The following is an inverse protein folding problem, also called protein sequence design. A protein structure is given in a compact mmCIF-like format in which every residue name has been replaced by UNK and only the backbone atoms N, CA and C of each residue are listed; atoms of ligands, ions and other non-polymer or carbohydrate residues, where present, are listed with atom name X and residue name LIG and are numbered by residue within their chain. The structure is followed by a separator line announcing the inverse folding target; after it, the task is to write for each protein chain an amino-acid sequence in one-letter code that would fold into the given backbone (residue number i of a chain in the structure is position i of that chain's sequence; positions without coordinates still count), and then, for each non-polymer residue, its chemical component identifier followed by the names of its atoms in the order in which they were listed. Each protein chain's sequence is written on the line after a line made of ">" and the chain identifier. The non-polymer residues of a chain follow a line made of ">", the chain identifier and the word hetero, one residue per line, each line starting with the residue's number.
data_IF_120294358437
#
_entry.id   IF_120294358437
#
_cell.length_a   1.000
_cell.length_b   1.000
_cell.length_c   1.000
_cell.angle_alpha   90.00
_cell.angle_beta   90.00
_cell.angle_gamma   90.00
#
_symmetry.space_group_name_H-M   'P 1'
#
loop_
_entity.id
_entity.type
_entity.pdbx_description
1 polymer ?
#
# COMPACT_ATOMS: atom_id res chain seq x y z
N UNK A 1 17.73 13.74 3.35
CA UNK A 1 18.22 15.10 2.85
C UNK A 1 19.79 15.67 2.85
N UNK A 2 19.69 16.17 4.53
CA UNK A 2 20.73 17.35 5.01
C UNK A 2 22.06 15.91 4.76
N UNK A 3 22.43 15.03 4.60
CA UNK A 3 23.37 14.19 4.31
C UNK A 3 23.48 14.27 2.78
N UNK A 4 23.44 14.26 1.85
CA UNK A 4 23.29 14.75 0.53
C UNK A 4 23.67 16.38 0.50
N UNK A 5 23.33 16.82 1.20
CA UNK A 5 23.76 18.67 1.24
C UNK A 5 25.03 18.51 1.99
N UNK A 6 25.66 17.44 2.68
CA UNK A 6 27.02 17.52 3.48
C UNK A 6 27.94 17.04 2.29
N UNK A 7 27.63 16.06 2.15
CA UNK A 7 28.23 15.16 0.74
C UNK A 7 28.16 16.13 -1.01
N UNK A 8 27.67 16.67 -1.20
CA UNK A 8 27.15 17.94 -2.16
C UNK A 8 28.45 19.12 -1.49
N UNK A 9 28.63 19.39 -0.81
CA UNK A 9 29.08 20.44 -0.17
C UNK A 9 30.85 19.61 -0.41
N UNK A 10 30.84 18.82 0.22
CA UNK A 10 32.29 17.92 -0.11
C UNK A 10 32.66 17.68 -0.93
N UNK A 11 31.91 17.52 -2.16
CA UNK A 11 32.11 17.43 -3.53
C UNK A 11 32.37 18.64 -4.08
N UNK A 12 31.77 19.94 -3.72
CA UNK A 12 32.25 20.74 -4.31
C UNK A 12 33.31 22.09 -3.74
N UNK A 13 33.59 21.48 -2.48
CA UNK A 13 34.63 21.88 -2.04
C UNK A 13 35.91 21.08 -2.38
N UNK A 14 35.69 19.85 -2.81
CA UNK A 14 36.80 19.18 -3.79
C UNK A 14 37.34 19.52 -4.84
N UNK A 15 36.04 19.99 -5.66
CA UNK A 15 36.00 20.26 -7.11
C UNK A 15 36.33 21.39 -7.11
N UNK A 16 36.24 22.29 -6.07
CA UNK A 16 36.37 23.84 -5.94
C UNK A 16 38.29 23.59 -5.71
N UNK A 17 38.76 22.93 -5.10
CA UNK A 17 40.28 22.74 -4.59
C UNK A 17 41.05 22.27 -5.55
N UNK A 18 40.33 21.39 -6.50
CA UNK A 18 40.67 20.81 -7.91
C UNK A 18 40.86 22.01 -8.79
N UNK A 19 39.95 23.13 -8.61
CA UNK A 19 40.00 24.37 -9.93
C UNK A 19 40.80 25.43 -9.57
N UNK A 20 40.80 25.52 -8.28
CA UNK A 20 41.89 26.50 -7.83
C UNK A 20 43.44 26.03 -7.83
N UNK A 21 43.58 24.43 -7.79
CA UNK A 21 44.75 24.31 -8.19
C UNK A 21 45.27 24.11 -10.03
N UNK A 22 43.91 24.15 -10.52
CA UNK A 22 44.08 24.54 -12.17
C UNK A 22 44.30 25.85 -12.82
N UNK A 23 43.85 26.66 -11.90
CA UNK A 23 43.85 28.02 -12.65
C UNK A 23 45.01 28.79 -13.10
N UNK A 24 45.75 28.30 -12.34
CA UNK A 24 47.53 29.11 -12.61
C UNK A 24 48.18 27.97 -13.35
N UNK A 25 47.76 27.69 -14.31
CA UNK A 25 48.35 27.40 -15.55
C UNK A 25 48.70 28.44 -16.80
N UNK A 26 50.00 29.61 -16.04
CA UNK A 26 50.51 30.69 -16.74
C UNK A 26 51.75 30.48 -16.50
N UNK A 27 52.44 29.55 -17.65
CA UNK A 27 54.05 29.13 -17.58
C UNK A 27 54.96 29.10 -16.18
N UNK A 28 54.66 28.63 -15.35
CA UNK A 28 55.16 27.76 -14.12
C UNK A 28 54.06 27.12 -13.80
N UNK A 29 54.68 25.54 -13.82
CA UNK A 29 53.58 24.44 -13.43
C UNK A 29 53.87 24.52 -11.39
N UNK A 30 53.21 25.04 -10.70
CA UNK A 30 53.75 25.50 -9.34
C UNK A 30 51.95 24.02 -9.08
N UNK A 31 52.64 22.76 -8.60
CA UNK A 31 51.71 21.92 -7.95
C UNK A 31 51.67 22.34 -6.79
N UNK A 32 50.19 22.21 -6.51
CA UNK A 32 49.13 22.97 -5.54
C UNK A 32 49.45 21.79 -4.36
N UNK A 33 48.47 21.63 -3.37
CA UNK A 33 48.72 21.13 -2.11
C UNK A 33 48.16 19.37 -2.63
N UNK A 34 47.70 19.73 -3.49
CA UNK A 34 46.83 17.95 -4.23
C UNK A 34 47.70 17.59 -4.89
N UNK A 35 48.69 17.87 -5.65
CA UNK A 35 49.76 17.20 -6.16
C UNK A 35 50.38 16.34 -5.31
N UNK A 36 50.76 16.80 -3.71
CA UNK A 36 51.57 16.20 -2.75
C UNK A 36 50.72 14.67 -2.33
N UNK A 37 49.02 14.81 -2.65
CA UNK A 37 48.51 13.72 -2.15
C UNK A 37 48.68 12.31 -3.20
N UNK A 38 49.96 10.81 -2.44
CA UNK A 38 49.63 9.93 -3.17
C UNK A 38 48.16 9.49 -3.83
N UNK A 39 48.25 8.90 -4.73
CA UNK A 39 46.73 8.23 -5.45
C UNK A 39 46.49 7.07 -4.74
N UNK A 40 47.23 6.68 -3.83
CA UNK A 40 46.70 5.95 -2.79
C UNK A 40 45.19 6.63 -1.63
N UNK A 41 45.87 7.95 -1.52
CA UNK A 41 44.61 8.48 -0.40
C UNK A 41 43.98 8.47 -0.56
N UNK A 42 43.60 9.13 -2.00
CA UNK A 42 42.03 9.15 -2.94
C UNK A 42 41.24 7.63 -2.72
N UNK A 43 42.32 6.34 -3.01
CA UNK A 43 41.52 5.28 -3.22
C UNK A 43 40.86 4.90 -1.28
N UNK A 44 41.54 5.23 -0.58
CA UNK A 44 41.42 5.10 0.75
C UNK A 44 40.86 5.93 0.95
N UNK A 45 40.45 6.84 0.78
CA UNK A 45 38.95 8.23 0.96
C UNK A 45 38.20 7.50 0.28
N UNK A 46 38.19 7.15 -0.85
CA UNK A 46 36.48 6.45 -1.73
C UNK A 46 36.40 5.00 -0.54
N UNK A 47 37.43 4.39 -0.94
CA UNK A 47 36.55 3.13 0.13
C UNK A 47 35.95 3.65 1.75
N UNK A 48 36.44 4.63 1.98
CA UNK A 48 36.84 5.00 3.70
C UNK A 48 35.06 5.00 2.76
N UNK A 49 34.79 6.24 2.14
CA UNK A 49 33.06 6.65 1.80
C UNK A 49 32.18 5.67 1.98
N UNK A 50 32.80 4.35 1.04
CA UNK A 50 31.65 3.50 0.66
C UNK A 50 32.02 2.47 2.00
N UNK A 51 32.61 2.29 2.57
CA UNK A 51 32.39 1.61 4.06
C UNK A 51 31.56 2.52 4.73
N UNK A 52 31.58 3.77 4.87
CA UNK A 52 31.04 4.36 5.50
C UNK A 52 29.16 4.41 5.42
N UNK A 53 29.14 4.57 3.94
CA UNK A 53 27.76 4.77 3.46
C UNK A 53 27.20 3.46 3.71
N UNK A 54 27.84 1.80 3.75
CA UNK A 54 27.18 0.85 3.92
C UNK A 54 26.84 0.41 5.25
N UNK A 55 27.75 0.63 6.45
CA UNK A 55 26.96 1.02 7.43
C UNK A 55 26.43 1.73 8.20
N UNK A 56 26.37 2.91 7.35
CA UNK A 56 24.76 4.02 7.64
C UNK A 56 24.12 3.58 7.04
N UNK A 57 23.74 2.64 5.83
CA UNK A 57 22.55 1.79 5.60
C UNK A 57 22.37 0.82 6.42
N UNK A 58 23.12 0.16 6.98
CA UNK A 58 22.65 -1.01 7.95
C UNK A 58 22.15 -0.73 9.03
N UNK A 59 22.80 0.76 9.68
CA UNK A 59 22.18 1.14 11.16
C UNK A 59 20.92 1.92 10.80
N UNK A 60 20.87 2.50 10.09
CA UNK A 60 20.12 3.10 9.64
C UNK A 60 18.29 2.25 9.15
N UNK A 61 18.45 1.24 8.72
CA UNK A 61 17.37 0.41 7.66
C UNK A 61 18.29 -0.65 8.22
N UNK A 62 17.91 -1.20 9.29
CA UNK A 62 18.09 -2.79 9.74
C UNK A 62 17.67 -3.66 9.23
N UNK A 63 16.17 -3.46 9.33
CA UNK A 63 15.15 -4.63 8.89
C UNK A 63 15.25 -4.47 7.34
N UNK A 64 14.67 -3.30 6.86
CA UNK A 64 14.52 -3.27 5.47
C UNK A 64 15.58 -3.46 4.32
N UNK A 65 16.59 -3.16 4.67
CA UNK A 65 17.90 -3.48 3.79
C UNK A 65 18.75 -4.47 3.38
N UNK A 66 17.87 -5.95 4.67
CA UNK A 66 17.94 -6.96 3.94
C UNK A 66 16.61 -7.67 3.29
N UNK A 67 15.30 -6.89 2.77
CA UNK A 67 14.56 -7.30 2.31
C UNK A 67 14.52 -7.53 0.83
N UNK A 68 14.02 -7.98 0.07
CA UNK A 68 13.91 -8.02 -0.98
C UNK A 68 13.19 -6.52 -2.15
N UNK A 69 13.38 -5.36 -1.89
CA UNK A 69 12.68 -4.54 -2.48
C UNK A 69 13.64 -3.38 -2.71
N UNK A 70 12.90 -2.81 -3.86
CA UNK A 70 13.72 -1.59 -4.39
C UNK A 70 14.21 -0.05 -3.63
N UNK A 71 15.39 -0.85 -3.20
CA UNK A 71 15.87 -0.09 -2.45
C UNK A 71 16.29 1.56 -2.93
N UNK A 72 16.34 3.16 -2.26
CA UNK A 72 16.69 4.33 -2.89
C UNK A 72 17.78 4.42 -3.38
N UNK A 73 19.16 3.58 -2.16
CA UNK A 73 20.19 3.87 -2.50
C UNK A 73 20.78 2.76 -3.95
N UNK A 74 19.69 2.11 -4.33
CA UNK A 74 20.35 0.58 -5.57
C UNK A 74 20.09 1.55 -6.59
N UNK A 75 21.22 2.21 -6.95
CA UNK A 75 21.16 3.32 -8.77
C UNK A 75 21.23 2.03 -9.88
N UNK A 76 21.67 0.86 -9.55
CA UNK A 76 21.86 0.00 -11.06
C UNK A 76 20.16 -0.33 -11.05
N UNK A 77 19.33 -0.59 -10.09
CA UNK A 77 17.97 -1.13 -10.83
C UNK A 77 17.55 0.25 -11.62
N UNK A 78 17.59 1.46 -11.14
CA UNK A 78 16.89 2.24 -12.14
C UNK A 78 17.37 2.14 -13.43
N UNK A 79 18.82 1.44 -13.96
CA UNK A 79 18.93 1.72 -15.39
C UNK A 79 18.41 0.18 -16.27
N UNK A 80 17.40 -0.65 -15.54
CA UNK A 80 16.85 -1.67 -15.79
C UNK A 80 15.96 -1.23 -16.88
N UNK A 81 15.38 -1.86 -18.05
CA UNK A 81 14.16 -1.29 -18.81
C UNK A 81 13.28 -2.20 -18.72
N UNK A 82 13.10 -3.53 -18.04
CA UNK A 82 12.10 -4.09 -17.86
C UNK A 82 11.68 -4.55 -16.25
N UNK A 83 10.88 -4.90 -15.81
CA UNK A 83 10.19 -5.10 -14.45
C UNK A 83 10.76 -6.51 -14.25
N UNK A 84 11.47 -6.69 -12.93
CA UNK A 84 11.97 -7.85 -12.65
C UNK A 84 11.36 -8.55 -11.74
N UNK A 85 11.30 -9.59 -11.17
CA UNK A 85 11.52 -10.12 -9.43
C UNK A 85 12.65 -10.18 -9.28
N UNK A 86 12.95 -9.67 -7.94
CA UNK A 86 14.31 -9.50 -7.29
C UNK A 86 14.96 -11.37 -6.74
N UNK A 87 13.90 -11.75 -5.76
CA UNK A 87 14.41 -13.16 -5.82
C UNK A 87 13.74 -14.51 -6.17
N UNK A 88 13.81 -14.89 -7.15
CA UNK A 88 13.21 -16.08 -8.06
C UNK A 88 12.88 -17.39 -6.94
N UNK A 89 14.44 -17.63 -6.36
CA UNK A 89 14.26 -18.79 -5.34
C UNK A 89 13.53 -18.70 -4.19
N UNK A 90 13.36 -20.14 -3.26
CA UNK A 90 12.62 -19.91 -2.24
C UNK A 90 13.58 -18.97 -1.17
N UNK A 91 12.75 -18.47 -0.20
CA UNK A 91 13.28 -17.28 0.68
C UNK A 91 13.86 -18.18 1.55
N UNK A 92 15.02 -17.72 2.00
CA UNK A 92 16.15 -18.43 3.54
C UNK A 92 15.39 -17.71 4.43
N UNK A 93 15.57 -19.23 5.83
CA UNK A 93 14.94 -18.47 7.00
C UNK A 93 15.98 -17.34 7.32
N UNK A 94 15.79 -16.28 7.80
CA UNK A 94 16.27 -15.43 8.06
C UNK A 94 16.08 -15.11 9.89
N UNK A 95 16.85 -14.33 10.28
CA UNK A 95 17.47 -14.07 12.05
C UNK A 95 15.56 -13.21 12.64
N UNK A 96 14.54 -12.56 11.61
CA UNK A 96 13.45 -12.43 11.34
C UNK A 96 12.25 -13.34 11.76
N UNK A 97 12.61 -14.54 10.94
CA UNK A 97 11.43 -15.50 10.97
C UNK A 97 11.39 -15.95 12.24
N UNK A 98 10.34 -16.19 12.73
CA UNK A 98 9.82 -16.51 14.20
C UNK A 98 8.31 -17.66 13.99
N UNK A 99 8.90 -18.73 13.99
CA UNK A 99 8.00 -19.68 13.83
C UNK A 99 7.57 -20.34 14.99
N UNK A 100 8.06 -20.39 15.88
CA UNK A 100 7.68 -20.74 17.59
C UNK A 100 6.35 -19.97 17.73
N UNK A 101 6.24 -18.64 17.74
CA UNK A 101 5.10 -17.81 18.05
C UNK A 101 4.33 -17.32 16.89
N UNK A 102 4.56 -17.76 15.89
CA UNK A 102 3.80 -17.38 14.25
C UNK A 102 2.82 -18.56 13.66
N UNK A 103 1.81 -18.15 13.70
CA UNK A 103 0.88 -19.56 12.55
C UNK A 103 0.75 -18.80 11.70
N UNK A 104 1.16 -19.56 10.55
CA UNK A 104 0.25 -19.14 9.00
C UNK A 104 -0.77 -20.14 8.70
N UNK A 105 -2.15 -19.71 8.79
CA UNK A 105 -3.45 -20.20 8.06
C UNK A 105 -3.89 -19.67 6.86
N UNK A 106 -4.62 -20.53 6.38
CA UNK A 106 -5.49 -20.18 4.97
C UNK A 106 -6.86 -19.67 5.90
N UNK A 107 -7.12 -18.26 5.36
CA UNK A 107 -8.36 -17.96 5.94
C UNK A 107 -9.53 -19.07 5.95
N UNK A 108 -9.94 -19.98 5.41
CA UNK A 108 -10.90 -21.54 5.47
C UNK A 108 -10.70 -21.88 6.33
N UNK A 109 -9.44 -21.90 6.51
CA UNK A 109 -8.84 -23.21 7.60
C UNK A 109 -9.13 -22.74 9.15
N UNK A 110 -9.73 -21.15 9.57
CA UNK A 110 -9.53 -20.86 10.50
C UNK A 110 -10.99 -20.94 11.25
N UNK A 111 -10.95 -21.17 12.57
CA UNK A 111 -12.28 -21.29 13.18
C UNK A 111 -13.07 -19.66 13.32
N UNK A 112 -14.14 -20.24 13.41
CA UNK A 112 -14.85 -18.92 13.72
C UNK A 112 -14.88 -18.51 15.13
N UNK A 113 -14.54 -18.76 15.92
CA UNK A 113 -13.60 -18.45 17.55
C UNK A 113 -12.34 -17.09 17.14
N UNK A 114 -11.60 -18.32 16.10
CA UNK A 114 -10.52 -17.25 15.90
C UNK A 114 -10.53 -15.94 15.01
N UNK A 115 -11.80 -16.14 14.46
CA UNK A 115 -11.88 -15.31 13.78
C UNK A 115 -12.26 -14.03 14.71
N UNK A 116 -13.34 -14.56 15.49
CA UNK A 116 -13.48 -13.23 16.19
C UNK A 116 -12.84 -12.69 17.13
N UNK A 117 -12.00 -13.22 17.73
CA UNK A 117 -10.50 -12.80 18.40
C UNK A 117 -9.74 -11.72 17.52
N UNK A 118 -9.48 -12.27 16.34
CA UNK A 118 -8.37 -11.40 15.56
C UNK A 118 -9.67 -10.50 14.77
N UNK A 119 -10.94 -10.51 14.63
CA UNK A 119 -11.52 -8.90 14.31
C UNK A 119 -11.94 -8.40 15.99
N UNK A 120 -11.82 -8.63 17.20
CA UNK A 120 -11.30 -8.01 18.40
C UNK A 120 -9.86 -7.13 18.44
N UNK A 121 -9.03 -7.84 18.16
CA UNK A 121 -7.41 -7.39 17.79
C UNK A 121 -7.27 -6.33 17.01
N UNK A 122 -8.09 -6.37 15.78
CA UNK A 122 -7.98 -5.40 14.67
C UNK A 122 -9.01 -3.86 15.48
N UNK A 123 -10.40 -4.00 15.57
CA UNK A 123 -11.21 -3.05 16.82
C UNK A 123 -10.34 -2.27 17.46
N UNK A 124 -9.28 -3.20 17.97
CA UNK A 124 -8.88 -2.53 19.23
C UNK A 124 -7.52 -1.86 19.05
N UNK A 125 -6.83 -2.27 18.25
CA UNK A 125 -5.41 -2.02 17.94
C UNK A 125 -5.01 -1.55 16.68
N UNK A 126 -5.28 -1.87 15.30
CA UNK A 126 -5.15 -1.14 14.02
C UNK A 126 -5.05 0.05 13.62
N UNK A 127 -6.10 0.97 14.29
CA UNK A 127 -6.18 2.32 14.16
C UNK A 127 -5.51 2.99 15.31
N UNK A 128 -4.41 3.25 15.49
CA UNK A 128 -3.95 4.02 16.21
C UNK A 128 -4.03 5.30 16.77
N UNK A 129 -5.24 5.41 17.03
CA UNK A 129 -6.51 6.87 17.41
C UNK A 129 -7.56 6.34 18.00
N UNK A 130 -7.28 7.09 18.77
CA UNK A 130 -8.80 7.26 20.20
C UNK A 130 -9.99 7.79 19.76
N UNK A 131 -9.72 8.51 18.41
CA UNK A 131 -11.12 9.16 17.91
C UNK A 131 -11.77 8.54 16.50
N UNK A 132 -11.16 7.12 16.75
CA UNK A 132 -11.42 6.83 15.13
C UNK A 132 -11.31 5.56 15.64
N UNK A 133 -12.84 4.61 15.28
CA UNK A 133 -13.28 3.66 15.40
C UNK A 133 -13.23 2.55 14.04
N UNK A 134 -12.68 1.54 14.03
CA UNK A 134 -12.48 0.31 12.90
C UNK A 134 -13.54 -0.50 13.70
N UNK A 135 -14.87 -0.47 12.42
CA UNK A 135 -15.78 -0.94 12.51
C UNK A 135 -15.91 -2.10 11.97
N UNK A 136 -15.16 -3.16 11.43
CA UNK A 136 -14.44 -4.52 11.10
C UNK A 136 -15.76 -6.07 11.72
N UNK A 137 -16.10 -6.43 10.52
CA UNK A 137 -16.93 -7.66 11.13
C UNK A 137 -16.66 -8.74 10.62
N UNK A 138 -17.00 -10.01 11.45
CA UNK A 138 -16.78 -11.27 10.89
C UNK A 138 -17.41 -11.37 9.37
N UNK A 139 -18.76 -11.21 9.43
CA UNK A 139 -19.11 -10.94 7.71
C UNK A 139 -18.18 -10.60 6.98
N UNK A 140 -17.69 -9.85 7.24
CA UNK A 140 -16.71 -8.41 5.88
C UNK A 140 -15.45 -9.03 6.32
N UNK A 141 -14.84 -9.70 7.15
CA UNK A 141 -13.82 -10.67 7.20
C UNK A 141 -14.19 -11.60 5.76
N UNK A 142 -14.97 -12.67 5.79
CA UNK A 142 -15.24 -13.56 4.90
C UNK A 142 -15.54 -12.75 3.57
N UNK A 143 -16.56 -11.99 3.47
CA UNK A 143 -16.70 -11.02 2.13
C UNK A 143 -15.00 -10.68 1.47
N UNK A 144 -14.34 -10.30 2.03
CA UNK A 144 -13.17 -9.66 1.68
C UNK A 144 -11.82 -10.40 1.62
N UNK A 145 -11.77 -12.12 1.81
CA UNK A 145 -10.66 -13.13 2.02
C UNK A 145 -11.39 -14.04 1.45
N UNK A 146 -12.69 -14.02 0.60
CA UNK A 146 -12.80 -14.68 -0.25
C UNK A 146 -13.13 -14.76 -1.84
N UNK A 147 -13.03 -15.60 -2.54
CA UNK A 147 -13.39 -15.40 -3.98
C UNK A 147 -12.05 -15.20 -4.93
N UNK A 148 -10.81 -15.27 -4.15
CA UNK A 148 -9.45 -14.75 -4.75
C UNK A 148 -9.03 -16.21 -5.54
N UNK A 149 -8.14 -15.78 -6.52
CA UNK A 149 -7.43 -17.39 -7.30
C UNK A 149 -6.55 -18.03 -6.63
N UNK A 150 -5.98 -17.22 -5.14
CA UNK A 150 -5.35 -18.27 -4.38
C UNK A 150 -5.34 -18.10 -3.15
N UNK A 151 -5.28 -18.93 -2.17
CA UNK A 151 -5.99 -18.37 -0.48
C UNK A 151 -5.34 -18.03 0.03
N UNK A 152 -6.01 -17.39 0.74
CA UNK A 152 -5.78 -15.68 1.26
C UNK A 152 -5.29 -16.25 2.82
N UNK A 153 -4.14 -15.48 3.28
CA UNK A 153 -3.59 -16.22 4.36
C UNK A 153 -3.60 -15.24 5.48
N UNK A 154 -3.15 -15.75 6.80
CA UNK A 154 -3.40 -14.88 8.19
C UNK A 154 -2.03 -15.67 8.88
N UNK A 155 -1.45 -14.70 8.96
CA UNK A 155 -0.19 -14.93 10.32
C UNK A 155 0.20 -14.16 10.80
N UNK A 156 -0.53 -15.25 12.22
CA UNK A 156 -1.07 -14.75 13.91
C UNK A 156 0.01 -14.65 14.91
N UNK A 157 0.28 -13.78 15.20
CA UNK A 157 1.69 -13.86 16.41
C UNK A 157 0.75 -14.06 17.77
N UNK A 158 1.15 -15.59 18.20
CA UNK A 158 0.29 -15.73 19.43
C UNK A 158 1.14 -15.26 20.78
N UNK A 159 0.88 -15.33 21.64
CA UNK A 159 1.78 -14.90 23.23
C UNK A 159 0.84 -15.99 24.46
N UNK A 160 1.87 -16.78 24.89
CA UNK A 160 0.99 -17.37 25.89
C UNK A 160 0.72 -16.91 27.07
N UNK A 161 -0.19 -16.76 27.46
CA UNK A 161 -1.17 -16.04 28.94
C UNK A 161 -1.38 -17.30 29.70
N UNK A 162 -0.44 -17.27 30.49
CA UNK A 162 -1.06 -18.16 32.31
C UNK A 162 -2.05 -17.59 32.73
N UNK A 163 -3.39 -18.42 32.82
CA UNK A 163 -4.47 -18.25 34.09
C UNK A 163 -4.15 -19.88 34.79
N UNK A 164 -4.53 -18.97 36.16
CA UNK A 164 -4.43 -19.83 37.31
C UNK A 164 -6.31 -20.96 37.05
N UNK A 165 -6.24 -22.03 36.96
CA UNK A 165 -7.67 -22.88 36.92
C UNK A 165 -7.75 -22.16 38.20
N UNK A 166 -9.56 -22.04 37.51
CA UNK A 166 -10.45 -22.14 38.62
C UNK A 166 -10.35 -23.19 40.04
N UNK A 167 -10.23 -23.35 41.09
CA UNK A 167 -10.03 -24.46 41.74
C UNK A 167 -11.44 -25.01 42.22
N UNK A 168 -11.37 -26.31 41.60
CA UNK A 168 -12.38 -27.41 42.45
C UNK A 168 -11.23 -27.87 43.39
N UNK A 169 -12.41 -28.13 44.36
CA UNK A 169 -11.89 -28.70 45.55
C UNK A 169 -11.33 -29.55 46.03
N UNK A 170 -11.52 -30.57 44.69
CA UNK A 170 -10.76 -32.00 45.06
C UNK A 170 -9.37 -32.36 44.32
N UNK A 171 -8.63 -31.02 43.88
CA UNK A 171 -6.98 -31.13 43.39
C UNK A 171 -6.15 -30.04 43.44
N UNK A 172 -5.90 -30.15 45.15
CA UNK A 172 -3.84 -29.64 45.25
C UNK A 172 -3.24 -29.53 44.37
N UNK A 173 -2.81 -29.78 43.21
CA UNK A 173 -1.64 -29.23 42.53
C UNK A 173 -2.52 -27.93 41.44
N UNK A 174 -1.68 -26.91 41.56
CA UNK A 174 -2.36 -26.07 40.72
C UNK A 174 -1.77 -25.92 39.09
N UNK A 175 -2.44 -26.67 38.49
CA UNK A 175 -2.23 -27.10 37.13
C UNK A 175 -2.31 -25.15 36.28
N UNK A 176 -1.20 -24.74 35.95
CA UNK A 176 -1.14 -24.00 35.41
C UNK A 176 -1.37 -24.45 33.51
N UNK A 177 -2.87 -23.26 33.28
CA UNK A 177 -3.45 -24.01 31.95
C UNK A 177 -2.81 -22.44 31.48
N UNK A 178 -2.11 -22.88 30.34
CA UNK A 178 -2.07 -21.96 29.22
C UNK A 178 -2.66 -21.60 28.00
N UNK A 179 -3.20 -20.19 27.51
CA UNK A 179 -3.95 -19.78 26.69
C UNK A 179 -3.26 -19.69 25.44
N UNK A 180 -3.03 -19.29 24.13
CA UNK A 180 -2.60 -18.90 23.51
C UNK A 180 -3.65 -17.59 22.66
N UNK A 181 -3.14 -16.44 23.43
CA UNK A 181 -3.84 -14.84 22.68
C UNK A 181 -3.19 -14.70 21.33
N UNK A 182 -4.05 -14.07 20.42
CA UNK A 182 -3.45 -12.92 19.60
C UNK A 182 -3.42 -12.08 19.68
N UNK A 183 -2.17 -11.68 19.45
CA UNK A 183 -1.53 -10.56 20.08
C UNK A 183 -1.14 -9.45 18.56
N UNK A 184 -0.60 -9.86 17.28
CA UNK A 184 -0.44 -9.43 16.03
C UNK A 184 -1.08 -10.60 14.98
N UNK A 185 -1.27 -9.78 13.97
CA UNK A 185 -1.79 -10.08 12.95
C UNK A 185 -1.15 -9.59 11.33
N UNK A 186 -0.93 -10.30 10.61
CA UNK A 186 -1.01 -9.76 9.30
C UNK A 186 -1.34 -10.55 8.35
N UNK A 187 -2.33 -10.12 7.29
CA UNK A 187 -3.67 -10.83 6.47
C UNK A 187 -2.29 -10.78 4.91
N UNK A 188 -2.72 -11.44 3.64
CA UNK A 188 -2.39 -11.00 2.53
C UNK A 188 -4.11 -11.85 1.50
N UNK A 189 -4.14 -10.83 0.87
CA UNK A 189 -5.14 -11.66 -0.55
C UNK A 189 -4.55 -11.52 -1.95
N UNK A 190 -5.42 -12.70 -2.63
CA UNK A 190 -4.63 -12.65 -4.11
C UNK A 190 -5.26 -11.35 -5.06
N UNK A 191 -4.02 -10.44 -5.95
CA UNK A 191 -4.56 -9.59 -6.96
C UNK A 191 -4.05 -9.90 -7.93
N UNK A 192 -4.29 -9.18 -9.07
CA UNK A 192 -3.57 -9.26 -10.31
C UNK A 192 -2.83 -7.66 -10.28
N UNK A 193 -1.47 -7.64 -10.71
CA UNK A 193 -1.01 -6.20 -11.17
C UNK A 193 -0.70 -6.33 -12.75
N UNK A 194 -0.99 -5.18 -12.86
CA UNK A 194 -0.52 -4.61 -14.46
C UNK A 194 0.69 -3.79 -14.55
N UNK A 195 1.59 -3.94 -15.29
CA UNK A 195 2.64 -3.19 -15.55
C UNK A 195 2.78 -2.94 -16.84
N UNK A 196 2.88 -1.59 -17.66
CA UNK A 196 2.63 -0.87 -19.06
C UNK A 196 3.76 -1.24 -19.36
N UNK A 197 5.05 -1.96 -20.19
CA UNK A 197 5.78 -2.60 -20.68
C UNK A 197 6.13 -1.94 -22.55
N UNK A 198 6.97 -1.93 -22.82
CA UNK A 198 7.00 -1.30 -24.05
C UNK A 198 6.30 -2.23 -25.47
N UNK A 199 5.82 -3.27 -25.14
CA UNK A 199 4.66 -4.18 -25.73
C UNK A 199 3.54 -4.12 -25.51
N UNK A 200 3.21 -3.01 -24.14
CA UNK A 200 1.82 -3.25 -23.73
C UNK A 200 1.76 -3.83 -22.42
N UNK A 201 0.78 -4.07 -21.65
CA UNK A 201 0.37 -4.52 -19.58
C UNK A 201 1.03 -5.94 -19.84
N UNK A 202 2.01 -6.18 -19.08
CA UNK A 202 2.12 -7.81 -18.48
C UNK A 202 1.55 -7.48 -17.22
N UNK A 203 0.97 -8.79 -17.21
CA UNK A 203 0.00 -8.79 -16.07
C UNK A 203 1.10 -10.43 -15.11
N UNK A 204 0.54 -10.10 -14.02
CA UNK A 204 1.91 -10.61 -12.62
C UNK A 204 0.83 -10.84 -11.69
N UNK A 205 0.83 -12.36 -11.07
CA UNK A 205 -0.08 -12.57 -9.73
C UNK A 205 1.09 -12.17 -8.91
N UNK A 206 -0.07 -11.35 -7.83
CA UNK A 206 0.35 -10.76 -6.28
C UNK A 206 -0.41 -10.92 -5.12
N UNK A 207 0.52 -10.85 -4.45
CA UNK A 207 -0.38 -10.74 -2.65
C UNK A 207 -0.84 -9.39 -2.78
N UNK A 208 -1.53 -9.02 -2.01
CA UNK A 208 -2.20 -7.54 -1.47
C UNK A 208 -1.77 -7.97 0.22
N UNK A 209 -0.65 -7.06 0.97
CA UNK A 209 -0.52 -7.20 2.25
C UNK A 209 -1.41 -6.37 3.15
N UNK A 210 -2.56 -6.98 3.97
CA UNK A 210 -3.30 -6.19 4.77
C UNK A 210 -3.08 -6.50 5.95
N UNK A 211 -3.85 -5.29 6.98
CA UNK A 211 -4.14 -5.36 8.45
C UNK A 211 -3.04 -6.07 8.84
N UNK A 212 -1.85 -5.33 8.65
CA UNK A 212 -0.02 -5.37 9.96
C UNK A 212 -0.99 -4.92 11.11
N UNK A 213 -1.68 -5.58 12.25
CA UNK A 213 -1.65 -5.22 13.61
C UNK A 213 -1.09 -5.62 14.70
N UNK A 214 -0.47 -5.01 15.64
CA UNK A 214 0.40 -5.45 16.54
C UNK A 214 -0.43 -4.44 18.06
N UNK A 215 -0.88 -5.68 19.34
CA UNK A 215 -1.17 -4.57 20.45
C UNK A 215 -0.59 -4.01 20.41
N UNK A 216 -0.89 -2.72 21.12
CA UNK A 216 -0.56 -1.62 21.30
C UNK A 216 0.99 -1.36 22.26
N UNK A 217 0.44 -2.48 23.34
CA UNK A 217 1.64 -2.20 24.37
C UNK A 217 2.56 -3.29 24.45
N UNK A 218 2.71 -3.98 22.71
CA UNK A 218 3.84 -4.73 22.50
C UNK A 218 4.67 -4.23 21.07
N UNK A 219 4.22 -2.70 20.46
CA UNK A 219 4.51 -2.30 19.61
C UNK A 219 6.27 -1.76 19.65
N UNK A 220 7.26 -1.31 21.01
CA UNK A 220 8.16 -1.17 21.36
C UNK A 220 9.20 -2.56 20.94
N UNK A 221 8.64 -3.88 20.86
CA UNK A 221 9.25 -5.15 20.71
C UNK A 221 9.13 -5.26 19.24
N UNK A 222 8.77 -4.52 18.10
CA UNK A 222 9.46 -4.65 17.17
C UNK A 222 8.66 -5.57 16.25
N UNK A 223 7.63 -6.54 16.87
CA UNK A 223 7.06 -7.68 16.51
C UNK A 223 6.89 -7.70 14.96
N UNK A 224 6.16 -6.60 14.40
CA UNK A 224 5.85 -6.21 12.66
C UNK A 224 6.77 -6.93 11.97
N UNK A 225 7.92 -6.78 12.26
CA UNK A 225 9.16 -7.56 11.59
C UNK A 225 9.12 -8.91 11.07
N UNK A 226 8.92 -9.51 12.62
CA UNK A 226 8.56 -10.77 12.87
C UNK A 226 7.46 -10.96 11.86
N UNK A 227 6.52 -10.71 12.02
CA UNK A 227 5.53 -11.43 11.12
C UNK A 227 5.26 -11.08 10.13
N UNK A 228 5.94 -9.81 9.10
CA UNK A 228 6.20 -9.56 7.82
C UNK A 228 7.31 -10.68 7.21
N UNK A 229 8.41 -11.09 7.74
CA UNK A 229 9.19 -11.85 7.36
C UNK A 229 8.97 -13.38 7.39
N UNK A 230 7.98 -14.19 8.64
CA UNK A 230 7.72 -14.90 8.60
C UNK A 230 6.37 -15.18 7.53
N UNK A 231 5.19 -14.32 7.88
CA UNK A 231 4.25 -14.17 6.46
C UNK A 231 4.78 -14.52 5.27
N UNK A 232 5.70 -13.40 4.95
CA UNK A 232 6.45 -13.57 3.50
C UNK A 232 7.00 -14.86 3.30
N UNK A 233 7.63 -15.63 4.09
CA UNK A 233 8.59 -16.88 3.74
C UNK A 233 7.36 -17.86 3.97
N UNK A 234 6.23 -18.33 4.65
CA UNK A 234 5.29 -18.75 4.38
C UNK A 234 4.00 -18.75 3.27
N UNK A 235 3.73 -17.79 3.02
CA UNK A 235 3.07 -17.12 1.57
C UNK A 235 4.11 -17.89 0.57
N UNK A 236 5.47 -17.59 0.19
CA UNK A 236 5.99 -18.35 -0.55
C UNK A 236 6.07 -19.47 -0.97
N UNK A 237 6.24 -20.30 0.25
CA UNK A 237 6.23 -21.88 0.45
C UNK A 237 4.65 -22.51 0.32
N UNK A 238 3.72 -21.97 0.31
CA UNK A 238 2.46 -22.55 0.29
C UNK A 238 2.24 -22.26 -1.27
N UNK A 239 2.18 -20.78 -1.71
CA UNK A 239 2.03 -20.42 -3.09
C UNK A 239 3.31 -20.01 -3.62
N UNK A 240 4.04 -20.96 -4.38
CA UNK A 240 5.52 -20.55 -5.08
C UNK A 240 4.77 -19.79 -6.44
N UNK A 241 3.81 -19.93 -7.17
CA UNK A 241 3.80 -19.55 -8.25
C UNK A 241 3.14 -17.97 -7.89
N UNK A 242 3.09 -17.38 -6.99
CA UNK A 242 2.92 -15.40 -6.73
C UNK A 242 4.41 -15.40 -5.72
N UNK A 243 5.51 -14.87 -6.24
CA UNK A 243 6.32 -14.13 -5.51
C UNK A 243 6.43 -12.85 -5.55
N UNK A 244 5.30 -11.74 -5.78
CA UNK A 244 5.10 -10.40 -5.76
C UNK A 244 4.60 -10.35 -4.76
N UNK A 245 4.25 -9.28 -4.04
CA UNK A 245 3.54 -8.35 -2.65
C UNK A 245 3.16 -7.16 -3.17
N UNK A 246 2.24 -6.69 -2.87
CA UNK A 246 1.98 -5.18 -2.87
C UNK A 246 1.28 -4.87 -1.50
N UNK A 247 1.93 -3.74 -1.05
CA UNK A 247 1.60 -3.08 0.60
C UNK A 247 1.56 -1.55 0.55
N UNK A 248 0.02 -1.10 1.29
CA UNK A 248 0.06 0.26 1.71
C UNK A 248 0.73 0.68 2.40
N UNK A 249 1.20 2.02 2.85
CA UNK A 249 1.89 2.53 4.25
C UNK A 249 1.41 3.90 4.77
N UNK A 250 0.81 4.44 5.36
CA UNK A 250 -0.02 5.29 5.77
C UNK A 250 0.62 6.55 6.61
N UNK A 251 0.14 7.82 6.27
CA UNK A 251 1.15 8.45 7.43
C UNK A 251 2.44 8.78 7.29
N UNK A 252 3.28 8.37 8.28
CA UNK A 252 4.95 8.34 8.54
C UNK A 252 5.32 7.44 6.58
N UNK A 253 5.71 7.82 5.56
CA UNK A 253 6.19 6.67 4.76
C UNK A 253 7.52 6.48 4.85
N UNK A 254 7.80 4.81 4.10
CA UNK A 254 9.16 4.56 4.46
C UNK A 254 10.14 4.79 3.75
N UNK A 255 11.33 5.37 4.93
CA UNK A 255 12.71 6.02 3.91
C UNK A 255 13.36 4.72 3.45
N UNK A 256 14.43 4.87 2.27
CA UNK A 256 14.95 4.04 2.06
C UNK A 256 14.56 2.67 1.03
N UNK A 257 13.30 2.53 0.54
CA UNK A 257 12.30 1.98 -0.45
C UNK A 257 11.61 2.73 -1.18
N UNK A 258 11.80 2.59 -2.36
CA UNK A 258 11.52 3.13 -3.50
C UNK A 258 9.63 2.71 -3.85
N UNK A 259 8.52 3.79 -3.15
CA UNK A 259 7.38 3.50 -3.62
C UNK A 259 6.89 3.20 -5.42
N UNK A 260 5.81 2.38 -5.55
CA UNK A 260 4.97 2.45 -6.55
C UNK A 260 4.91 3.47 -7.28
N UNK A 261 3.92 4.03 -6.11
CA UNK A 261 3.55 5.91 -6.41
C UNK A 261 3.53 6.04 -5.14
N UNK A 262 3.41 7.47 -4.88
CA UNK A 262 3.14 8.41 -3.50
C UNK A 262 1.32 9.35 -3.66
N UNK A 263 0.73 9.47 -2.65
CA UNK A 263 -0.09 9.85 -3.36
C UNK A 263 -0.92 11.08 -1.75
N UNK A 264 -1.76 11.78 -1.93
CA UNK A 264 -2.43 12.49 -0.18
C UNK A 264 -3.53 12.08 -0.51
N UNK A 265 -4.54 11.88 0.70
CA UNK A 265 -5.80 11.08 0.94
C UNK A 265 -6.38 12.47 1.51
N UNK A 266 -7.61 12.79 1.54
CA UNK A 266 -8.32 14.29 1.94
C UNK A 266 -9.65 13.48 2.25
N UNK A 267 -10.66 13.88 3.26
CA UNK A 267 -11.40 13.62 4.48
C UNK A 267 -12.48 14.84 4.30
N UNK A 268 -13.72 14.78 3.98
CA UNK A 268 -14.36 15.51 3.57
C UNK A 268 -15.96 15.22 4.31
N UNK A 269 -16.86 16.29 4.56
CA UNK A 269 -18.01 15.67 5.04
C UNK A 269 -19.11 16.04 3.94
N UNK A 270 -19.77 14.78 3.47
CA UNK A 270 -20.47 14.36 2.47
C UNK A 270 -21.60 15.86 2.53
N UNK A 271 -22.44 15.97 3.60
CA UNK A 271 -23.56 16.89 4.01
C UNK A 271 -23.37 18.11 3.45
N UNK A 272 -22.01 18.64 3.19
CA UNK A 272 -21.85 19.91 2.96
C UNK A 272 -21.42 20.35 1.63
N UNK A 273 -21.50 19.03 1.19
CA UNK A 273 -21.40 19.17 -0.44
C UNK A 273 -22.78 19.51 -1.31
N UNK A 274 -22.87 20.29 -2.85
CA UNK A 274 -23.37 20.32 -3.48
C UNK A 274 -23.78 19.66 -4.56
N UNK A 275 -25.07 18.99 -4.78
CA UNK A 275 -25.20 18.12 -5.81
C UNK A 275 -25.89 18.63 -6.88
N UNK A 276 -25.22 19.16 -8.42
CA UNK A 276 -26.00 19.34 -9.30
C UNK A 276 -26.13 18.12 -10.33
N UNK A 277 -27.42 18.73 -10.73
CA UNK A 277 -28.19 17.56 -11.96
C UNK A 277 -27.06 17.17 -13.13
N UNK A 278 -27.50 15.50 -13.36
CA UNK A 278 -26.49 15.42 -14.36
C UNK A 278 -27.23 16.13 -15.96
N UNK A 279 -26.42 16.06 -16.75
CA UNK A 279 -27.07 16.51 -18.48
C UNK A 279 -28.63 15.09 -18.59
N UNK A 280 -28.96 15.79 -18.97
CA UNK A 280 -30.67 14.78 -19.72
C UNK A 280 -30.31 13.50 -20.33
N UNK A 281 -29.16 13.93 -21.18
CA UNK A 281 -28.33 12.12 -22.01
C UNK A 281 -27.49 11.55 -21.28
N UNK A 282 -27.03 11.84 -20.11
CA UNK A 282 -26.02 11.11 -19.48
C UNK A 282 -27.16 10.29 -18.21
N UNK A 283 -26.44 9.01 -17.66
CA UNK A 283 -27.04 8.17 -16.78
C UNK A 283 -25.79 7.50 -15.73
N UNK A 284 -26.22 7.47 -14.59
CA UNK A 284 -25.56 7.02 -13.67
C UNK A 284 -25.73 5.32 -13.58
N UNK A 285 -24.82 4.36 -13.69
CA UNK A 285 -25.32 3.03 -13.75
C UNK A 285 -24.65 2.36 -12.42
N UNK A 286 -25.27 2.12 -11.34
CA UNK A 286 -24.60 1.14 -10.41
C UNK A 286 -24.37 -0.14 -10.39
N UNK A 287 -23.15 -0.77 -10.23
CA UNK A 287 -23.18 -2.07 -11.19
C UNK A 287 -23.29 -3.26 -9.71
N UNK A 288 -24.02 -4.24 -10.60
CA UNK A 288 -24.79 -5.32 -9.29
C UNK A 288 -24.35 -6.42 -10.00
N UNK A 289 -25.11 -7.77 -9.04
CA UNK A 289 -24.90 -8.83 -9.91
C UNK A 289 -25.03 -9.29 -11.49
N UNK A 290 -26.40 -8.40 -12.05
CA UNK A 290 -26.77 -8.39 -13.25
C UNK A 290 -25.85 -7.65 -13.88
N UNK A 291 -25.26 -6.79 -14.34
CA UNK A 291 -24.43 -5.85 -14.71
C UNK A 291 -22.67 -5.63 -15.10
N UNK A 292 -22.64 -6.82 -14.08
CA UNK A 292 -20.69 -7.06 -13.30
C UNK A 292 -19.97 -6.84 -14.58
N UNK A 293 -20.78 -7.73 -15.78
CA UNK A 293 -19.67 -8.54 -16.86
C UNK A 293 -19.36 -6.75 -17.38
N UNK A 294 -20.85 -6.25 -17.66
CA UNK A 294 -20.52 -4.65 -18.25
C UNK A 294 -18.95 -4.34 -18.08
N UNK A 295 -18.86 -4.06 -16.53
CA UNK A 295 -18.10 -3.40 -15.51
C UNK A 295 -16.34 -3.69 -16.22
N UNK A 296 -16.55 -5.73 -15.61
CA UNK A 296 -15.09 -5.72 -16.15
C UNK A 296 -14.77 -6.12 -17.89
N UNK A 297 -15.77 -6.04 -18.38
CA UNK A 297 -15.33 -5.46 -19.82
C UNK A 297 -15.33 -4.12 -20.32
N UNK A 298 -15.29 -3.47 -19.88
CA UNK A 298 -14.83 -1.64 -19.67
C UNK A 298 -13.89 -1.54 -18.62
N UNK A 299 -13.37 -2.08 -17.51
CA UNK A 299 -12.35 -1.83 -17.32
C UNK A 299 -10.82 -2.47 -18.21
N UNK A 300 -11.19 -3.90 -18.23
CA UNK A 300 -10.10 -4.39 -19.04
C UNK A 300 -9.81 -4.05 -20.53
N UNK A 301 -11.31 -3.65 -21.08
CA UNK A 301 -10.75 -2.75 -22.26
C UNK A 301 -10.45 -1.34 -22.27
N UNK A 302 -10.82 -0.48 -21.42
CA UNK A 302 -9.95 0.49 -21.46
C UNK A 302 -8.12 0.42 -20.73
N UNK A 303 -8.13 -0.48 -19.86
CA UNK A 303 -6.82 -0.43 -19.77
C UNK A 303 -5.47 -1.40 -21.17
N UNK A 304 -6.15 -1.94 -21.87
CA UNK A 304 -5.56 -2.87 -23.10
C UNK A 304 -6.01 -1.74 -24.36
N UNK A 305 -6.27 -0.70 -24.50
CA UNK A 305 -7.06 -0.29 -25.58
C UNK A 305 -6.22 1.43 -25.17
N UNK A 306 -6.44 2.28 -23.81
CA UNK A 306 -5.70 3.41 -22.78
C UNK A 306 -4.40 3.41 -22.98
N UNK A 307 -3.65 2.92 -22.55
CA UNK A 307 -2.46 2.40 -22.05
C UNK A 307 -1.98 3.93 -21.35
N UNK A 308 -2.90 4.34 -20.58
CA UNK A 308 -2.64 5.54 -19.53
C UNK A 308 -2.10 4.95 -18.06
N UNK A 309 -2.80 4.31 -17.84
CA UNK A 309 -1.88 4.13 -16.12
C UNK A 309 -1.10 3.06 -16.60
N UNK A 310 0.49 3.54 -16.10
CA UNK A 310 1.47 2.70 -16.08
C UNK A 310 1.37 1.43 -15.23
N UNK A 311 0.87 1.52 -13.95
CA UNK A 311 0.20 0.52 -13.21
C UNK A 311 -0.63 0.35 -12.45
N UNK A 312 -1.22 -0.62 -12.58
CA UNK A 312 -2.53 -0.77 -11.82
C UNK A 312 -2.73 -2.33 -11.01
N UNK A 313 -3.60 -2.25 -9.91
CA UNK A 313 -3.56 -3.44 -9.06
C UNK A 313 -5.37 -3.60 -9.07
N UNK A 314 -5.34 -4.51 -8.89
CA UNK A 314 -6.60 -5.14 -9.36
C UNK A 314 -7.47 -6.65 -8.37
N UNK A 315 -7.97 -6.32 -8.01
CA UNK A 315 -8.82 -7.83 -6.90
C UNK A 315 -9.11 -8.71 -8.15
N UNK A 316 -8.88 -10.07 -7.75
CA UNK A 316 -8.98 -10.93 -8.71
C UNK A 316 -10.85 -10.72 -9.00
N UNK A 317 -11.24 -11.11 -10.00
CA UNK A 317 -12.79 -10.97 -10.30
C UNK A 317 -13.48 -11.58 -9.62
N UNK A 318 -13.65 -12.62 -8.90
CA UNK A 318 -14.10 -13.52 -7.62
C UNK A 318 -14.16 -12.61 -6.81
N UNK A 319 -13.33 -12.23 -6.08
CA UNK A 319 -13.37 -11.09 -4.96
C UNK A 319 -13.86 -10.19 -5.26
N UNK A 320 -13.84 -9.57 -6.66
CA UNK A 320 -14.31 -8.09 -6.82
C UNK A 320 -15.50 -8.48 -6.69
N UNK A 321 -16.45 -9.31 -7.47
CA UNK A 321 -17.80 -9.56 -7.39
C UNK A 321 -18.63 -9.78 -5.70
N UNK A 322 -17.74 -10.55 -5.08
CA UNK A 322 -18.08 -10.71 -3.63
C UNK A 322 -18.41 -9.33 -3.24
N UNK A 323 -17.46 -8.33 -3.03
CA UNK A 323 -17.08 -7.69 -2.77
C UNK A 323 -18.24 -6.45 -2.75
N UNK A 324 -18.59 -6.14 -4.25
CA UNK A 324 -19.78 -5.35 -5.07
C UNK A 324 -21.31 -5.90 -4.34
N UNK A 325 -21.51 -7.66 -4.26
CA UNK A 325 -22.70 -8.09 -3.87
C UNK A 325 -22.99 -7.90 -2.22
N UNK A 326 -21.95 -7.69 -2.05
CA UNK A 326 -22.11 -7.56 -0.25
C UNK A 326 -22.13 -6.03 0.10
N UNK A 327 -21.44 -5.38 -1.18
CA UNK A 327 -21.95 -3.63 -0.46
C UNK A 327 -20.82 -3.53 0.27
N UNK A 328 -19.83 -4.32 -0.19
CA UNK A 328 -18.60 -3.26 0.50
C UNK A 328 -17.49 -2.86 -0.07
N UNK A 329 -17.84 -2.66 -1.80
CA UNK A 329 -17.79 -2.12 -2.91
C UNK A 329 -18.61 -1.64 -3.85
N UNK A 330 -18.28 -0.27 -4.03
CA UNK A 330 -19.77 0.64 -5.02
C UNK A 330 -18.89 0.64 -6.38
N UNK A 331 -19.15 0.61 -7.24
CA UNK A 331 -18.64 1.08 -8.83
C UNK A 331 -19.51 1.32 -9.76
N UNK A 332 -19.90 2.73 -10.12
CA UNK A 332 -20.77 3.45 -10.63
C UNK A 332 -19.85 3.67 -11.96
N UNK A 333 -20.55 3.67 -13.12
CA UNK A 333 -20.21 3.85 -14.18
C UNK A 333 -21.17 5.10 -14.70
N UNK A 334 -20.64 6.10 -15.51
CA UNK A 334 -21.44 7.03 -15.74
C UNK A 334 -21.25 7.07 -17.40
N UNK A 335 -22.36 6.76 -17.79
CA UNK A 335 -23.19 6.33 -19.52
C UNK A 335 -23.50 7.29 -20.18
N UNK A 336 -23.53 7.63 -21.43
CA UNK A 336 -24.09 8.59 -22.47
C UNK A 336 -24.59 7.41 -23.57
N UNK A 337 -25.76 7.20 -23.63
CA UNK A 337 -26.25 6.12 -24.68
C UNK A 337 -25.31 4.42 -24.03
N UNK A 338 -24.70 3.89 -25.19
CA UNK A 338 -23.71 2.72 -25.07
C UNK A 338 -22.47 3.13 -24.23
N UNK A 339 -21.81 4.32 -24.60
CA UNK A 339 -20.60 4.91 -24.54
C UNK A 339 -20.67 5.15 -22.70
N UNK A 340 -19.44 4.42 -22.32
CA UNK A 340 -19.11 4.54 -20.76
C UNK A 340 -18.18 6.13 -21.09
N UNK A 341 -18.66 6.86 -20.29
CA UNK A 341 -17.72 8.52 -20.00
C UNK A 341 -16.48 8.89 -18.86
N UNK A 342 -17.23 7.36 -17.50
CA UNK A 342 -16.19 7.40 -16.74
C UNK A 342 -16.76 6.44 -15.74
N UNK A 343 -16.01 6.24 -15.02
CA UNK A 343 -15.85 4.86 -13.94
C UNK A 343 -15.51 5.59 -12.40
N UNK A 344 -16.33 5.39 -11.48
CA UNK A 344 -16.13 5.66 -9.85
C UNK A 344 -16.24 4.61 -9.00
N UNK A 345 -14.89 4.14 -8.46
CA UNK A 345 -14.73 3.20 -7.44
C UNK A 345 -14.76 3.53 -6.25
N UNK A 346 -15.99 3.09 -4.63
CA UNK A 346 -15.89 3.19 -4.02
C UNK A 346 -16.08 1.89 -2.77
N UNK A 347 -15.26 1.79 -1.68
CA UNK A 347 -15.14 1.02 -0.75
C UNK A 347 -15.19 1.62 0.47
N UNK A 348 -16.02 0.70 1.41
CA UNK A 348 -16.52 0.73 2.83
C UNK A 348 -15.35 0.84 3.47
N UNK A 349 -15.43 1.76 4.41
CA UNK A 349 -13.77 2.06 5.05
C UNK A 349 -13.96 1.37 6.19
N UNK A 350 -14.91 0.74 6.56
CA UNK A 350 -14.97 0.73 7.68
C UNK A 350 -14.46 1.50 9.18
N UNK A 351 -14.22 2.91 9.01
CA UNK A 351 -13.70 3.49 9.83
C UNK A 351 -15.21 4.45 10.20
N UNK A 352 -15.28 4.65 11.52
CA UNK A 352 -16.12 5.97 11.93
C UNK A 352 -15.24 6.84 12.93
N UNK A 353 -15.70 8.11 12.72
CA UNK A 353 -15.09 9.58 13.46
C UNK A 353 -16.05 9.40 14.88
N UNK A 354 -15.37 9.51 16.18
CA UNK A 354 -15.93 9.61 17.32
C UNK A 354 -17.19 10.89 17.73
N UNK A 355 -16.79 11.31 16.90
CA UNK A 355 -18.11 12.74 17.09
C UNK A 355 -18.79 12.83 15.42
N UNK A 356 -18.78 12.19 15.00
CA UNK A 356 -19.77 11.79 13.26
C UNK A 356 -20.32 10.25 13.80
N UNK A 357 -21.47 10.43 14.11
CA UNK A 357 -23.14 9.10 13.96
C UNK A 357 -23.11 8.57 12.69
N UNK A 358 -21.93 9.11 11.67
CA UNK A 358 -21.77 8.43 10.34
C UNK A 358 -20.69 7.79 9.89
N UNK A 359 -20.87 6.42 9.13
CA UNK A 359 -19.86 5.86 8.41
C UNK A 359 -19.05 6.35 7.80
N UNK A 360 -17.75 6.22 7.22
CA UNK A 360 -16.71 6.70 6.35
C UNK A 360 -17.02 5.39 4.60
N UNK A 361 -17.40 6.17 3.70
CA UNK A 361 -16.91 5.21 2.55
C UNK A 361 -15.99 6.30 1.67
N UNK A 362 -14.50 5.36 1.62
CA UNK A 362 -13.54 5.82 0.89
C UNK A 362 -13.75 5.79 -0.76
N UNK A 363 -13.49 6.80 -1.61
CA UNK A 363 -13.11 6.49 -2.98
C UNK A 363 -11.78 6.32 -3.67
N UNK A 364 -11.80 5.16 -3.50
CA UNK A 364 -10.42 4.41 -3.72
C UNK A 364 -10.26 4.97 -5.71
N UNK A 365 -10.40 4.65 -6.56
CA UNK A 365 -10.13 5.36 -7.60
C UNK A 365 -11.22 5.32 -9.17
N UNK A 366 -10.95 6.25 -9.96
CA UNK A 366 -11.94 6.37 -10.91
C UNK A 366 -10.96 6.42 -12.16
N UNK A 367 -11.86 6.37 -13.58
CA UNK A 367 -11.51 6.39 -14.81
C UNK A 367 -12.26 7.11 -15.15
N UNK A 368 -11.37 8.57 -16.03
CA UNK A 368 -12.06 9.59 -17.16
C UNK A 368 -11.82 8.43 -18.34
N UNK A 369 -13.31 8.52 -19.36
CA UNK A 369 -12.91 8.29 -20.34
C UNK A 369 -13.59 9.06 -21.16
N UNK A 370 -13.98 10.38 -20.97
CA UNK A 370 -14.41 11.35 -22.19
C UNK A 370 -13.19 13.15 -21.91
N UNK A 371 -13.66 13.62 -22.67
CA UNK A 371 -12.33 15.57 -22.74
C UNK A 371 -13.59 16.01 -21.64
N UNK A 372 -14.57 15.86 -20.96
CA UNK A 372 -15.07 16.80 -19.99
C UNK A 372 -15.05 16.24 -19.14
N UNK A 373 -14.18 17.41 -18.43
CA UNK A 373 -13.58 16.79 -17.10
C UNK A 373 -14.68 17.57 -16.15
N UNK A 374 -15.24 18.41 -16.30
CA UNK A 374 -16.56 18.80 -15.62
C UNK A 374 -17.39 17.75 -15.78
N UNK A 375 -18.11 17.11 -16.18
CA UNK A 375 -19.35 16.40 -16.25
C UNK A 375 -19.19 14.77 -15.82
N UNK A 376 -17.36 14.43 -15.50
CA UNK A 376 -16.62 13.54 -14.94
C UNK A 376 -16.66 14.14 -13.30
N UNK A 377 -16.76 14.76 -12.80
CA UNK A 377 -16.61 15.51 -11.80
C UNK A 377 -18.12 15.37 -11.26
N UNK A 378 -18.91 16.20 -11.60
CA UNK A 378 -20.63 16.00 -11.61
C UNK A 378 -21.36 14.46 -11.86
N UNK A 379 -20.39 13.52 -12.63
CA UNK A 379 -20.28 11.68 -12.28
C UNK A 379 -20.06 11.62 -10.65
N UNK A 380 -18.92 11.95 -10.29
CA UNK A 380 -18.36 11.97 -9.27
C UNK A 380 -19.24 12.09 -7.65
N UNK A 381 -20.26 13.48 -7.98
CA UNK A 381 -20.76 13.84 -7.05
C UNK A 381 -22.26 13.15 -6.60
N UNK A 382 -22.69 12.39 -8.50
CA UNK A 382 -23.94 11.97 -8.36
C UNK A 382 -24.08 10.57 -7.57
N UNK A 383 -22.70 9.86 -7.99
CA UNK A 383 -22.34 8.48 -7.94
C UNK A 383 -22.01 8.78 -5.73
N UNK A 384 -22.10 9.70 -5.40
CA UNK A 384 -21.53 9.92 -4.17
C UNK A 384 -23.39 9.97 -3.46
N UNK A 385 -23.97 10.74 -4.09
CA UNK A 385 -25.25 11.06 -3.78
C UNK A 385 -25.96 9.71 -3.64
N UNK A 386 -26.38 8.68 -4.90
CA UNK A 386 -26.67 8.05 -4.96
C UNK A 386 -26.20 6.72 -3.71
N UNK A 387 -25.11 6.91 -3.63
CA UNK A 387 -24.95 6.19 -2.17
C UNK A 387 -25.40 6.47 -0.92
N UNK A 388 -24.90 7.88 -0.53
CA UNK A 388 -25.69 8.50 0.37
C UNK A 388 -27.84 8.23 0.47
N UNK A 389 -28.25 8.10 0.14
CA UNK A 389 -29.16 8.11 -0.27
C UNK A 389 -29.95 6.31 0.33
N UNK A 390 -28.82 5.55 0.13
CA UNK A 390 -28.91 3.94 0.81
C UNK A 390 -28.24 3.30 1.64
N UNK A 391 -27.71 4.80 2.02
CA UNK A 391 -26.64 4.52 3.47
C UNK A 391 -26.49 5.08 4.19
N UNK A 392 -25.66 5.38 5.39
CA UNK A 392 -25.63 6.31 6.63
C UNK A 392 -24.03 6.76 6.60
N UNK A 393 -23.09 7.27 5.24
CA UNK A 393 -21.91 7.23 5.03
C UNK A 393 -22.34 8.95 5.49
N UNK A 394 -21.43 9.56 5.93
CA UNK A 394 -21.76 11.24 6.03
C UNK A 394 -20.41 11.26 5.41
N UNK A 395 -18.78 10.47 5.56
CA UNK A 395 -17.99 11.23 5.69
C UNK A 395 -17.65 10.54 4.31
N UNK A 396 -16.15 11.15 3.23
CA UNK A 396 -15.71 10.24 2.10
C UNK A 396 -14.67 10.55 2.54
N UNK A 397 -13.56 9.20 2.35
CA UNK A 397 -12.60 9.44 2.66
C UNK A 397 -11.77 9.47 0.80
N UNK A 398 -11.14 10.45 -0.03
CA UNK A 398 -10.89 10.81 -1.06
C UNK A 398 -9.49 10.65 -1.67
N UNK A 399 -9.03 9.63 -2.13
CA UNK A 399 -7.63 9.14 -2.76
C UNK A 399 -7.25 9.79 -3.95
N UNK A 400 -6.27 10.81 -3.82
CA UNK A 400 -5.61 11.34 -4.69
C UNK A 400 -4.59 10.56 -5.80
N UNK A 401 -5.65 9.52 -6.34
CA UNK A 401 -4.90 8.44 -7.13
C UNK A 401 -5.85 8.27 -8.19
N UNK A 402 -5.09 7.79 -9.42
CA UNK A 402 -5.44 7.46 -10.61
C UNK A 402 -6.24 8.58 -11.48
N UNK A 403 -7.56 8.68 -11.51
CA UNK A 403 -8.14 10.17 -12.34
C UNK A 403 -9.03 11.02 -10.97
N UNK A 404 -8.29 10.51 -9.87
CA UNK A 404 -9.16 11.04 -9.19
C UNK A 404 -8.63 12.58 -8.97
N UNK A 405 -7.13 12.80 -9.11
CA UNK A 405 -6.70 14.25 -9.52
C UNK A 405 -7.27 14.94 -10.03
N UNK A 406 -8.06 14.32 -10.95
CA UNK A 406 -8.92 15.47 -12.18
C UNK A 406 -10.28 15.79 -11.10
N UNK A 407 -10.79 14.88 -10.25
CA UNK A 407 -11.94 15.70 -9.27
C UNK A 407 -11.27 16.69 -8.19
N UNK A 408 -9.91 16.41 -7.36
CA UNK A 408 -9.50 16.74 -6.80
C UNK A 408 -9.52 18.35 -7.25
N UNK A 409 -8.97 18.69 -8.54
CA UNK A 409 -9.12 20.08 -9.00
C UNK A 409 -10.63 20.83 -8.65
N UNK A 410 -11.23 20.45 -8.29
CA UNK A 410 -12.81 20.72 -8.16
C UNK A 410 -13.28 20.45 -6.82
N UNK A 411 -13.15 19.82 -6.49
CA UNK A 411 -13.49 19.53 -4.76
C UNK A 411 -12.51 20.28 -4.02
N UNK A 412 -11.34 20.34 -4.00
CA UNK A 412 -10.03 21.87 -3.05
C UNK A 412 -10.72 23.06 -3.49
N UNK A 413 -11.72 23.34 -4.40
CA UNK A 413 -12.24 24.68 -4.80
C UNK A 413 -13.50 24.68 -3.78
N UNK A 414 -14.32 23.83 -4.14
CA UNK A 414 -15.55 23.52 -3.61
C UNK A 414 -15.93 23.24 -1.83
N UNK A 415 -14.95 22.74 -1.42
CA UNK A 415 -14.97 22.17 -0.24
C UNK A 415 -13.55 22.26 0.59
N UNK A 416 -14.00 22.47 1.77
CA UNK A 416 -12.89 22.54 3.17
C UNK A 416 -13.06 20.81 3.39
N UNK A 417 -11.27 20.53 3.25
CA UNK A 417 -11.38 19.23 3.84
C UNK A 417 -10.82 19.47 5.39
N UNK A 418 -11.43 18.32 5.84
CA UNK A 418 -11.16 17.86 7.52
C UNK A 418 -9.57 17.51 7.69
N UNK A 419 -9.35 16.70 6.81
CA UNK A 419 -7.82 15.36 7.18
C UNK A 419 -7.14 15.23 6.18
N UNK A 420 -5.83 16.06 5.78
CA UNK A 420 -5.23 15.01 4.30
C UNK A 420 -3.90 14.07 5.30
N UNK A 421 -4.06 12.99 4.33
CA UNK A 421 -2.92 12.26 5.02
C UNK A 421 -2.10 11.62 3.81
N UNK A 422 -0.96 11.43 4.24
CA UNK A 422 0.19 10.67 2.90
C UNK A 422 0.28 9.42 2.72
N UNK A 423 0.14 8.90 1.90
CA UNK A 423 -0.08 7.47 1.35
C UNK A 423 1.28 6.84 0.11
N UNK A 424 1.42 5.64 0.28
CA UNK A 424 2.02 5.68 -0.55
C UNK A 424 2.28 3.59 -0.69
N UNK A 425 2.05 3.24 -1.83
CA UNK A 425 2.29 1.73 -2.27
C UNK A 425 3.52 1.64 -2.40
N UNK A 426 3.85 0.10 -2.11
CA UNK A 426 5.23 -0.50 -2.08
C UNK A 426 5.25 -1.65 -2.58
N UNK A 427 5.83 -2.21 -3.68
CA UNK A 427 6.04 -3.94 -4.35
C UNK A 427 7.42 -4.56 -3.41
N UNK A 428 7.00 -5.70 -2.86
CA UNK A 428 7.75 -6.68 -2.14
C UNK A 428 8.77 -7.76 -3.38
N UNK A 429 9.57 -8.12 -3.07
CA UNK A 429 10.09 -8.62 -4.34
C UNK A 429 10.31 -8.45 -5.65
N UNK A 430 9.99 -7.67 -6.02
CA UNK A 430 9.82 -6.75 -7.59
C UNK A 430 9.94 -5.27 -7.80
N UNK A 431 10.89 -4.82 -8.89
CA UNK A 431 11.40 -3.70 -9.27
C UNK A 431 10.33 -3.63 -10.76
N UNK A 432 9.91 -2.20 -10.39
CA UNK A 432 9.25 -1.23 -11.68
C UNK A 432 10.44 -0.23 -12.00
N UNK A 433 10.64 -0.05 -12.91
CA UNK A 433 11.90 0.36 -13.33
C UNK A 433 10.68 2.05 -13.55
N UNK A 434 11.56 3.00 -13.31
CA UNK A 434 10.86 4.43 -13.86
C UNK A 434 10.41 4.51 -12.56
N UNK A 435 9.50 3.77 -11.64
CA UNK A 435 9.06 4.02 -10.13
C UNK A 435 10.04 5.43 -9.43
N UNK A 436 9.05 6.37 -8.78
CA UNK A 436 7.92 6.08 -8.31
C UNK A 436 6.97 6.55 -9.52
N UNK A 437 5.88 5.89 -10.01
CA UNK A 437 4.90 6.98 -10.80
C UNK A 437 4.41 8.10 -10.11
N UNK A 438 3.82 9.04 -11.31
CA UNK A 438 2.61 9.84 -10.76
C UNK A 438 1.91 9.13 -10.50
N UNK A 439 0.61 9.38 -9.45
CA UNK A 439 -0.54 8.90 -8.88
C UNK A 439 -1.56 9.06 -9.56
N UNK A 440 -1.42 9.71 -10.84
CA UNK A 440 -2.66 9.79 -11.45
C UNK A 440 -2.62 8.64 -12.95
N UNK A 441 -1.04 8.54 -13.09
CA UNK A 441 -0.76 7.13 -13.97
C UNK A 441 -0.88 5.80 -12.84
N UNK A 442 -1.25 5.50 -11.77
CA UNK A 442 -1.71 4.49 -11.36
C UNK A 442 -3.05 4.46 -10.89
N UNK A 443 -3.46 2.81 -11.18
CA UNK A 443 -4.92 2.69 -10.92
C UNK A 443 -4.76 1.63 -10.36
N UNK A 444 -5.48 1.91 -8.64
CA UNK A 444 -5.48 0.53 -7.59
C UNK A 444 -6.69 0.49 -7.30
N UNK A 445 -7.41 -0.59 -7.47
CA UNK A 445 -8.83 -1.02 -6.80
C UNK A 445 -8.96 -2.05 -5.76
N UNK A 446 -8.40 -1.52 -4.31
CA UNK A 446 -8.01 -2.57 -3.30
C UNK A 446 -8.56 -2.26 -2.42
#
# INVERSE_FOLDING_TARGET
>A
MIFFGYFYRFLYYLQHQFYRGVTYLGNDVIYGPLSTIHPRWFLFGFIGCILFIYFYIKIRYPFWNTQPVYHSYDFWRKWTSSPFIIQKNFPMKTKFCNFENIQTHDYLDLQDSQIEQLVDLLISHYIPSDQVLFTVTKKHMNEYFTGQNHSSLFSIYYEKQYNYGEQTEEQKEKQLVYTNVPVGLMTSRSISIFVLCKTGYTKYPCYFWDYLCVKRELKPKKLSRNIIQTHEYNQRIKNPGVLISLFKKEGELSHGIVPIAKYTSYTFQIPTMKFDKLPVHCVMVQINKTNFGDFVDFLYTFLKNSQIFKFAAIPDIGSLKKMIDSSNMYVYLLKKQKHVLGMYAFKDAKVQYENDDGSTIQCIGSILNCTNIRLFYLGFLHSLQMITWKTHYKIVLFENIAHNSYIWEFLRTMNKEMMEQNNAYYLYNFVVPGSPYLAKDCLVLL
#
